data_IF_972855818138
#
_entry.id   IF_972855818138
#
_cell.length_a   1.000
_cell.length_b   1.000
_cell.length_c   1.000
_cell.angle_alpha   90.00
_cell.angle_beta   90.00
_cell.angle_gamma   90.00
#
_symmetry.space_group_name_H-M   'P 1'
#
loop_
_entity.id
_entity.type
_entity.pdbx_description
1 polymer ?
#
# COMPACT_ATOMS: atom_id res chain seq x y z
N UNK A 1 -55.17 82.27 -7.85
CA UNK A 1 -53.90 82.07 -8.54
C UNK A 1 -54.06 80.71 -9.14
N UNK A 2 -52.88 80.57 -10.29
CA UNK A 2 -52.66 79.46 -11.13
C UNK A 2 -53.11 78.07 -11.42
N UNK A 3 -53.62 77.20 -11.96
CA UNK A 3 -53.25 75.80 -12.85
C UNK A 3 -51.90 75.56 -12.77
N UNK A 4 -51.70 74.19 -12.99
CA UNK A 4 -50.80 73.53 -13.57
C UNK A 4 -50.02 71.96 -12.96
N UNK A 5 -50.84 70.57 -13.08
CA UNK A 5 -50.58 69.80 -14.04
C UNK A 5 -49.11 69.28 -14.41
N UNK A 6 -48.86 68.02 -13.54
CA UNK A 6 -48.08 66.93 -14.12
C UNK A 6 -46.63 67.42 -14.95
N UNK A 7 -45.44 66.55 -14.55
CA UNK A 7 -44.57 66.20 -15.22
C UNK A 7 -43.47 65.40 -14.51
N UNK A 8 -43.37 63.83 -14.79
CA UNK A 8 -42.33 63.20 -14.59
C UNK A 8 -41.11 63.42 -14.99
N UNK A 9 -40.43 62.21 -14.23
CA UNK A 9 -38.96 61.94 -14.55
C UNK A 9 -38.68 60.90 -13.70
N UNK A 10 -38.76 59.63 -13.83
CA UNK A 10 -37.85 58.14 -13.58
C UNK A 10 -36.14 59.02 -12.97
N UNK A 11 -36.22 57.77 -11.85
CA UNK A 11 -35.32 57.48 -11.47
C UNK A 11 -34.06 55.78 -12.31
N UNK A 12 -32.93 56.22 -13.11
CA UNK A 12 -31.99 55.17 -13.35
C UNK A 12 -31.26 55.01 -12.50
N UNK A 13 -30.96 53.48 -12.21
CA UNK A 13 -30.42 52.91 -11.40
C UNK A 13 -29.00 52.57 -12.06
N UNK A 14 -27.73 52.91 -12.32
CA UNK A 14 -26.86 52.54 -12.63
C UNK A 14 -26.31 51.04 -11.95
N UNK A 15 -26.07 49.94 -12.90
CA UNK A 15 -25.62 48.74 -12.79
C UNK A 15 -24.21 48.46 -13.21
N UNK A 16 -23.77 48.73 -12.55
CA UNK A 16 -22.21 48.05 -12.91
C UNK A 16 -21.97 46.65 -13.02
N UNK A 17 -21.91 46.14 -14.40
CA UNK A 17 -21.75 44.64 -14.40
C UNK A 17 -19.99 44.73 -14.51
N UNK A 18 -19.41 43.94 -13.38
CA UNK A 18 -18.02 43.01 -13.37
C UNK A 18 -18.20 42.09 -14.19
N UNK A 19 -17.41 41.97 -15.50
CA UNK A 19 -17.28 41.07 -16.38
C UNK A 19 -15.89 39.59 -15.37
N UNK A 20 -16.42 38.62 -14.97
CA UNK A 20 -15.66 37.72 -14.45
C UNK A 20 -14.99 37.51 -15.26
N UNK A 21 -13.47 37.77 -15.55
CA UNK A 21 -12.19 36.88 -16.65
C UNK A 21 -12.16 35.77 -15.70
N UNK A 22 -12.59 35.12 -16.99
CA UNK A 22 -11.75 32.99 -16.50
C UNK A 22 -10.40 33.51 -16.83
N UNK A 23 -10.17 32.57 -15.48
CA UNK A 23 -8.92 32.85 -15.11
C UNK A 23 -8.39 31.39 -16.03
N UNK A 24 -7.68 31.57 -17.36
CA UNK A 24 -6.86 30.83 -17.73
C UNK A 24 -5.66 29.90 -17.17
N UNK A 25 -5.92 28.61 -16.89
CA UNK A 25 -4.92 28.32 -16.23
C UNK A 25 -3.76 27.95 -16.72
N UNK A 26 -2.55 28.44 -16.83
CA UNK A 26 -1.22 28.75 -17.83
C UNK A 26 -1.14 27.19 -16.93
N UNK A 27 -0.93 26.16 -17.87
CA UNK A 27 0.08 25.53 -17.60
C UNK A 27 1.40 25.65 -17.28
N UNK A 28 2.40 25.60 -16.35
CA UNK A 28 3.66 26.04 -16.32
C UNK A 28 4.72 24.53 -17.32
N UNK A 29 5.48 25.04 -18.51
CA UNK A 29 5.90 23.92 -19.01
C UNK A 29 6.85 23.13 -18.15
N UNK A 30 6.50 21.75 -17.57
CA UNK A 30 6.78 20.54 -16.90
C UNK A 30 8.11 20.24 -17.33
N UNK A 31 9.17 20.57 -16.40
CA UNK A 31 10.18 19.87 -16.52
C UNK A 31 10.62 18.51 -17.11
N UNK A 32 10.33 18.16 -18.13
CA UNK A 32 11.11 16.83 -18.90
C UNK A 32 10.35 15.82 -17.98
N UNK A 33 9.81 15.13 -18.57
CA UNK A 33 8.82 13.72 -18.70
C UNK A 33 8.84 13.12 -20.01
N UNK A 34 9.80 12.27 -20.55
CA UNK A 34 9.94 11.95 -21.81
C UNK A 34 9.23 10.50 -21.80
N UNK A 35 7.22 11.19 -20.65
CA UNK A 35 6.34 9.60 -20.94
C UNK A 35 5.34 10.01 -22.33
N UNK A 36 5.66 8.37 -23.05
CA UNK A 36 4.18 8.54 -23.58
C UNK A 36 3.02 8.11 -22.49
N UNK A 37 2.31 9.50 -22.32
CA UNK A 37 0.82 9.49 -21.92
C UNK A 37 0.18 8.76 -22.51
N UNK A 38 -0.68 7.79 -22.18
CA UNK A 38 -1.93 7.47 -23.12
C UNK A 38 -3.29 7.64 -22.70
N UNK A 39 -4.57 7.40 -23.18
CA UNK A 39 -5.71 7.58 -22.39
C UNK A 39 -6.22 6.65 -21.44
N UNK A 40 -5.55 5.63 -21.90
CA UNK A 40 -5.68 4.01 -20.98
C UNK A 40 -4.76 4.17 -19.77
N UNK A 41 -3.72 4.90 -19.82
CA UNK A 41 -3.03 5.45 -18.62
C UNK A 41 -3.48 6.38 -17.89
N UNK A 42 -4.38 7.04 -17.95
CA UNK A 42 -5.05 8.53 -17.53
C UNK A 42 -6.66 7.89 -16.94
N UNK A 43 -7.07 6.89 -17.54
CA UNK A 43 -7.96 6.02 -17.33
C UNK A 43 -7.93 5.65 -16.21
N UNK A 44 -6.58 4.22 -16.39
CA UNK A 44 -6.61 3.80 -15.43
C UNK A 44 -6.48 4.20 -13.67
N UNK A 45 -5.45 5.14 -14.03
CA UNK A 45 -5.20 6.19 -12.88
C UNK A 45 -6.64 6.55 -12.12
N UNK A 46 -7.40 7.06 -12.78
CA UNK A 46 -8.92 7.50 -12.47
C UNK A 46 -9.50 7.03 -11.70
N UNK A 47 -9.12 5.71 -12.73
CA UNK A 47 -10.04 4.47 -11.80
C UNK A 47 -9.59 4.16 -10.31
N UNK A 48 -8.15 4.18 -10.26
CA UNK A 48 -7.57 3.54 -9.04
C UNK A 48 -7.59 4.61 -7.87
N UNK A 49 -7.72 5.95 -8.48
CA UNK A 49 -7.96 7.01 -7.24
C UNK A 49 -9.62 6.95 -7.05
N UNK A 50 -10.36 6.78 -7.82
CA UNK A 50 -11.96 6.60 -7.50
C UNK A 50 -11.96 5.20 -6.18
N UNK A 51 -10.95 4.21 -6.69
CA UNK A 51 -11.26 3.16 -5.51
C UNK A 51 -11.23 3.85 -4.38
N UNK A 52 -10.27 4.27 -4.58
CA UNK A 52 -9.50 4.80 -3.01
C UNK A 52 -8.67 5.47 -3.14
N UNK A 53 -8.70 7.23 -2.96
CA UNK A 53 -7.57 7.90 -3.15
C UNK A 53 -6.30 7.98 -2.70
N UNK A 54 -6.58 6.89 -1.20
CA UNK A 54 -4.98 6.81 -0.68
C UNK A 54 -4.08 5.90 -1.15
N UNK A 55 -4.49 5.12 -2.33
CA UNK A 55 -3.52 4.30 -3.50
C UNK A 55 -2.90 5.37 -4.24
N UNK A 56 -3.48 6.33 -4.38
CA UNK A 56 -2.72 7.74 -5.45
C UNK A 56 -1.78 8.07 -4.73
N UNK A 57 -2.81 8.95 -3.49
CA UNK A 57 -1.72 9.40 -3.08
C UNK A 57 0.18 8.95 -2.39
N UNK A 58 -0.26 8.01 -2.42
CA UNK A 58 1.36 7.29 -1.63
C UNK A 58 2.07 6.93 -2.72
N UNK A 59 1.89 6.99 -3.71
CA UNK A 59 2.55 6.66 -4.66
C UNK A 59 4.09 7.92 -4.64
N UNK A 60 5.16 6.66 -4.59
CA UNK A 60 6.82 7.56 -4.63
C UNK A 60 6.63 8.86 -6.26
N UNK A 61 7.23 10.00 -5.55
CA UNK A 61 7.34 10.73 -6.38
C UNK A 61 8.73 10.41 -7.30
N UNK A 62 8.62 9.53 -8.53
CA UNK A 62 9.46 9.34 -9.15
C UNK A 62 9.12 9.79 -11.22
N UNK A 63 9.86 10.17 -11.54
CA UNK A 63 8.83 10.70 -13.15
C UNK A 63 9.64 9.36 -13.99
N UNK A 64 8.20 8.74 -14.86
CA UNK A 64 8.58 7.46 -15.52
C UNK A 64 9.66 8.21 -16.63
N UNK A 65 10.30 7.00 -17.32
CA UNK A 65 10.99 6.73 -18.07
C UNK A 65 10.72 6.00 -19.46
N UNK A 66 9.77 6.40 -20.63
CA UNK A 66 9.63 5.98 -21.53
C UNK A 66 10.68 5.58 -22.39
N UNK A 67 12.14 6.05 -23.04
CA UNK A 67 13.43 5.57 -23.66
C UNK A 67 13.73 4.16 -22.75
N UNK A 68 13.73 4.34 -21.35
CA UNK A 68 14.81 3.14 -20.87
C UNK A 68 14.56 1.93 -20.80
N UNK A 69 15.54 1.00 -20.38
CA UNK A 69 14.79 -0.48 -19.86
C UNK A 69 13.75 -0.46 -19.14
N UNK A 70 13.49 0.63 -17.87
CA UNK A 70 12.26 0.49 -16.79
C UNK A 70 11.80 2.04 -16.97
N UNK A 71 10.11 1.83 -16.98
CA UNK A 71 9.46 2.63 -17.24
C UNK A 71 9.39 3.51 -15.82
N UNK A 72 9.60 2.93 -14.79
CA UNK A 72 10.44 3.28 -13.19
C UNK A 72 11.35 2.18 -12.80
N UNK A 73 12.33 3.31 -12.23
CA UNK A 73 13.33 1.96 -10.97
C UNK A 73 13.80 2.93 -10.11
N UNK A 74 13.84 2.96 -8.85
CA UNK A 74 13.67 3.72 -7.86
C UNK A 74 14.15 2.83 -6.66
N UNK A 75 14.45 3.21 -5.44
CA UNK A 75 14.78 2.30 -4.27
C UNK A 75 13.90 3.90 -2.98
N UNK A 76 13.51 2.92 -2.64
CA UNK A 76 12.21 3.56 -1.09
C UNK A 76 12.50 2.45 -0.22
N UNK A 77 12.79 3.40 0.96
CA UNK A 77 12.84 2.65 1.96
C UNK A 77 13.68 1.65 2.24
N UNK A 78 15.31 1.72 1.13
CA UNK A 78 16.16 0.31 1.24
C UNK A 78 15.35 -0.80 0.17
N UNK A 79 14.36 -0.69 -0.37
CA UNK A 79 13.53 -1.79 -1.18
C UNK A 79 13.87 -1.18 -2.76
N UNK A 80 14.46 -1.73 -3.35
CA UNK A 80 14.58 -1.52 -4.42
C UNK A 80 13.58 -2.21 -5.57
N UNK A 81 13.04 -1.28 -6.48
CA UNK A 81 11.63 -1.47 -7.37
C UNK A 81 12.04 -0.96 -8.88
N UNK A 82 11.59 -2.06 -9.51
CA UNK A 82 11.37 -1.76 -11.41
C UNK A 82 10.36 -2.10 -11.78
N UNK A 83 9.84 -1.68 -12.40
CA UNK A 83 8.84 -1.80 -13.57
C UNK A 83 9.35 -1.19 -15.16
N UNK A 84 9.12 -2.37 -15.99
CA UNK A 84 9.89 -2.54 -16.71
C UNK A 84 9.12 -1.70 -18.02
N UNK A 85 9.73 -1.12 -18.94
CA UNK A 85 8.78 -0.70 -20.64
C UNK A 85 7.94 -1.33 -21.23
N UNK A 86 8.54 -2.77 -21.37
CA UNK A 86 8.27 -3.42 -22.14
C UNK A 86 7.88 -4.97 -21.34
N UNK A 87 6.62 -5.29 -21.25
CA UNK A 87 5.80 -5.91 -20.43
C UNK A 87 5.97 -7.24 -20.51
N UNK A 88 6.59 -7.74 -21.60
CA UNK A 88 7.22 -9.34 -21.31
C UNK A 88 7.96 -9.32 -20.42
N UNK A 89 9.09 -8.27 -20.15
CA UNK A 89 10.15 -8.08 -18.91
C UNK A 89 8.87 -8.29 -17.61
N UNK A 90 9.93 -8.64 -16.59
CA UNK A 90 9.61 -8.53 -15.56
C UNK A 90 9.19 -7.77 -14.33
N UNK A 91 8.69 -7.26 -13.64
CA UNK A 91 8.69 -6.20 -12.75
C UNK A 91 9.47 -7.15 -11.31
N UNK A 92 10.34 -5.67 -10.20
CA UNK A 92 10.84 -6.78 -9.42
C UNK A 92 10.55 -5.93 -8.07
N UNK A 93 11.07 -6.65 -7.09
CA UNK A 93 11.16 -5.96 -5.40
C UNK A 93 12.03 -6.56 -5.32
N UNK A 94 12.79 -6.27 -5.07
CA UNK A 94 14.39 -6.22 -4.30
C UNK A 94 14.48 -5.61 -2.49
N UNK A 95 14.02 -6.64 -1.58
CA UNK A 95 14.53 -6.52 -0.02
C UNK A 95 15.56 -6.79 0.53
N UNK A 96 15.27 -6.67 2.08
CA UNK A 96 16.70 -7.25 2.47
C UNK A 96 16.65 -8.57 2.45
N UNK A 97 15.88 -9.47 2.85
CA UNK A 97 16.21 -11.08 2.21
C UNK A 97 15.71 -11.45 1.03
N UNK A 98 16.00 -10.74 -0.40
CA UNK A 98 15.75 -11.11 -1.50
C UNK A 98 15.19 -10.50 -2.68
N UNK A 99 14.85 -10.87 -3.71
CA UNK A 99 14.72 -10.53 -4.82
C UNK A 99 13.66 -11.08 -5.45
N UNK A 100 12.41 -10.77 -5.42
CA UNK A 100 11.31 -11.42 -6.09
C UNK A 100 10.82 -10.65 -7.62
N UNK A 101 10.44 -11.41 -8.78
CA UNK A 101 10.26 -10.52 -9.89
C UNK A 101 9.12 -11.30 -10.32
N UNK A 102 8.42 -10.94 -10.98
CA UNK A 102 6.75 -11.12 -11.46
C UNK A 102 6.62 -10.79 -12.40
N UNK A 103 6.60 -11.74 -13.44
CA UNK A 103 5.75 -11.15 -14.76
C UNK A 103 3.98 -10.87 -14.44
N UNK A 104 3.62 -9.72 -15.33
CA UNK A 104 2.45 -8.64 -15.20
C UNK A 104 1.47 -9.80 -16.17
N UNK A 105 0.13 -9.84 -15.51
CA UNK A 105 -0.98 -10.98 -16.31
C UNK A 105 -1.16 -10.09 -17.84
N UNK A 106 -1.24 -10.61 -18.77
CA UNK A 106 -0.84 -10.81 -20.30
C UNK A 106 0.10 -9.86 -20.80
N UNK A 107 1.06 -10.50 -20.37
CA UNK A 107 2.56 -9.63 -20.97
C UNK A 107 2.64 -10.06 -22.13
N UNK A 108 2.37 -11.28 -22.46
CA UNK A 108 2.62 -11.53 -23.90
C UNK A 108 1.67 -10.85 -25.13
N UNK A 109 0.24 -10.03 -24.54
CA UNK A 109 -0.55 -9.42 -25.35
C UNK A 109 -0.40 -8.24 -25.12
N UNK A 110 0.13 -7.86 -24.26
CA UNK A 110 -0.47 -6.36 -23.87
C UNK A 110 0.45 -5.35 -24.73
N UNK A 111 0.33 -3.90 -24.25
CA UNK A 111 0.99 -2.60 -24.98
C UNK A 111 2.20 -2.15 -24.15
N UNK A 112 3.20 -1.70 -24.58
CA UNK A 112 4.43 -0.90 -24.19
C UNK A 112 3.84 0.35 -22.94
N UNK A 113 4.50 0.31 -21.79
CA UNK A 113 3.85 1.09 -20.72
C UNK A 113 3.76 2.54 -21.02
N UNK A 114 3.12 3.10 -20.39
CA UNK A 114 2.49 4.49 -20.48
C UNK A 114 2.52 4.90 -18.83
N UNK A 115 2.71 6.19 -19.09
CA UNK A 115 2.81 6.95 -17.84
C UNK A 115 1.96 8.09 -17.95
N UNK A 116 0.93 8.04 -16.84
CA UNK A 116 0.00 9.79 -16.72
C UNK A 116 0.64 10.33 -15.23
N UNK A 117 1.45 9.80 -14.51
CA UNK A 117 1.38 10.24 -13.08
C UNK A 117 2.68 9.58 -12.52
N UNK A 118 3.86 10.41 -11.84
CA UNK A 118 4.62 9.72 -11.12
C UNK A 118 4.32 8.79 -10.39
N UNK A 119 5.72 7.91 -10.38
CA UNK A 119 5.23 6.44 -9.80
C UNK A 119 4.49 5.59 -10.23
N UNK A 120 3.70 5.84 -11.62
CA UNK A 120 2.53 5.10 -11.72
C UNK A 120 3.47 4.62 -13.30
N UNK A 121 2.99 3.10 -13.97
CA UNK A 121 3.18 2.70 -15.45
C UNK A 121 1.66 1.92 -15.91
N UNK A 122 1.40 2.19 -17.07
CA UNK A 122 0.22 1.19 -17.08
C UNK A 122 0.07 0.57 -18.74
N UNK A 123 -0.04 -0.69 -18.48
CA UNK A 123 -0.37 -1.91 -19.45
C UNK A 123 -1.43 -1.80 -20.34
N UNK A 124 -1.94 -1.78 -21.17
CA UNK A 124 -3.19 -2.24 -21.86
C UNK A 124 -3.24 -3.66 -22.34
N UNK A 125 -3.82 -4.48 -21.63
CA UNK A 125 -4.21 -5.82 -21.53
C UNK A 125 -4.81 -6.57 -22.96
N UNK A 126 -5.20 -5.12 -23.13
CA UNK A 126 -5.91 -5.58 -24.77
C UNK A 126 -7.22 -6.57 -24.97
N UNK A 127 -7.93 -6.58 -23.25
CA UNK A 127 -8.62 -7.86 -23.14
C UNK A 127 -9.92 -6.98 -22.31
N UNK A 128 -10.18 -5.86 -22.64
CA UNK A 128 -11.19 -4.94 -21.78
C UNK A 128 -10.36 -4.53 -20.48
N UNK A 129 -9.06 -5.13 -19.93
CA UNK A 129 -8.36 -4.91 -18.39
C UNK A 129 -6.75 -3.60 -19.23
N UNK A 130 -6.39 -3.38 -17.93
CA UNK A 130 -5.48 -2.82 -18.00
C UNK A 130 -4.59 -3.10 -16.95
N UNK A 131 -3.47 -3.41 -16.26
CA UNK A 131 -2.24 -3.65 -15.54
C UNK A 131 -1.46 -2.89 -14.90
N UNK A 132 -1.87 -1.72 -13.88
CA UNK A 132 -1.04 -0.79 -13.41
C UNK A 132 -0.62 -0.70 -12.02
N UNK A 133 0.88 -0.42 -12.00
CA UNK A 133 1.62 -0.89 -11.07
C UNK A 133 2.23 0.29 -10.72
N UNK A 134 1.83 0.71 -9.46
CA UNK A 134 1.99 2.01 -8.65
C UNK A 134 3.16 1.68 -7.68
N UNK A 135 4.08 2.19 -7.80
CA UNK A 135 5.42 2.01 -6.66
C UNK A 135 4.99 3.15 -5.63
N UNK A 136 5.43 2.81 -4.16
CA UNK A 136 4.97 3.59 -2.99
C UNK A 136 5.91 4.23 -2.28
N UNK A 137 6.06 5.02 -1.63
CA UNK A 137 6.86 5.93 -0.57
C UNK A 137 7.54 4.79 0.16
N UNK A 138 6.49 4.11 0.70
CA UNK A 138 7.22 3.40 1.65
C UNK A 138 7.74 1.74 1.33
N UNK A 139 8.66 1.49 -0.56
CA UNK A 139 9.12 0.47 -0.36
C UNK A 139 8.08 -0.65 -1.17
N UNK A 140 6.80 -0.70 -0.85
CA UNK A 140 5.44 -1.90 -1.43
C UNK A 140 5.62 -1.30 -2.96
N UNK A 141 4.58 -1.66 -3.62
CA UNK A 141 4.40 -1.83 -4.79
C UNK A 141 2.69 -2.92 -5.22
N UNK A 142 1.82 -2.05 -5.42
CA UNK A 142 0.41 -2.20 -6.11
C UNK A 142 0.14 -2.01 -7.20
N UNK A 143 -0.08 -3.90 -7.81
CA UNK A 143 -0.12 -3.81 -9.09
C UNK A 143 -1.80 -4.14 -9.81
N UNK A 144 -1.97 -2.83 -9.37
CA UNK A 144 -3.73 -2.83 -9.50
C UNK A 144 -4.34 -2.83 -11.24
N UNK A 145 -4.94 -4.03 -11.08
CA UNK A 145 -5.49 -4.60 -12.96
C UNK A 145 -7.10 -3.71 -12.58
N UNK A 146 -6.89 -3.06 -13.88
CA UNK A 146 -8.61 -1.69 -14.25
C UNK A 146 -9.01 -2.91 -15.04
N UNK A 147 -10.48 -3.15 -15.05
CA UNK A 147 -11.49 -4.01 -15.24
C UNK A 147 -12.21 -3.27 -15.49
N UNK A 148 -11.99 -2.78 -17.47
CA UNK A 148 -13.14 -1.86 -17.91
C UNK A 148 -14.47 -2.02 -17.78
N UNK A 149 -14.99 -3.54 -18.29
CA UNK A 149 -15.97 -3.95 -18.46
C UNK A 149 -16.29 -5.32 -18.06
N UNK A 150 -17.58 -6.10 -18.55
CA UNK A 150 -17.92 -7.26 -18.21
C UNK A 150 -17.78 -8.01 -18.97
N UNK A 151 -17.01 -8.20 -19.81
CA UNK A 151 -15.96 -8.78 -21.24
C UNK A 151 -14.89 -9.50 -20.71
N UNK A 152 -14.34 -8.50 -19.71
CA UNK A 152 -12.90 -8.58 -19.17
C UNK A 152 -12.67 -9.99 -18.61
N UNK A 153 -11.52 -10.74 -18.21
CA UNK A 153 -10.87 -11.93 -17.62
C UNK A 153 -11.31 -11.97 -16.17
N UNK A 154 -12.39 -12.91 -15.58
CA UNK A 154 -12.16 -12.60 -14.39
C UNK A 154 -11.04 -13.30 -13.52
N UNK A 155 -10.11 -13.63 -14.09
CA UNK A 155 -8.50 -13.94 -13.33
C UNK A 155 -6.97 -13.74 -13.96
N UNK A 156 -6.41 -13.35 -12.97
CA UNK A 156 -5.38 -12.56 -13.48
C UNK A 156 -3.83 -12.98 -12.64
N UNK A 157 -3.27 -13.88 -13.64
CA UNK A 157 -2.01 -14.17 -12.92
C UNK A 157 -0.47 -13.77 -13.20
N UNK A 158 -0.18 -13.61 -11.94
CA UNK A 158 1.48 -13.39 -11.42
C UNK A 158 2.00 -14.29 -11.31
N UNK A 159 2.69 -14.69 -12.25
CA UNK A 159 3.90 -15.59 -11.99
C UNK A 159 5.23 -14.72 -11.02
N UNK A 160 5.87 -15.54 -10.37
CA UNK A 160 6.13 -14.76 -9.36
C UNK A 160 7.62 -15.96 -8.82
N UNK A 161 9.00 -15.26 -9.92
CA UNK A 161 10.34 -15.90 -9.51
C UNK A 161 11.11 -15.40 -7.77
N UNK A 162 10.91 -16.31 -7.28
CA UNK A 162 11.65 -16.13 -6.20
C UNK A 162 13.10 -16.71 -6.13
N UNK A 163 13.81 -16.29 -4.80
CA UNK A 163 15.17 -16.46 -4.75
C UNK A 163 15.56 -18.07 -4.87
N UNK A 164 16.25 -18.77 -4.82
CA UNK A 164 16.30 -20.48 -4.54
C UNK A 164 16.37 -20.23 -2.82
N UNK A 165 15.97 -21.91 -3.15
CA UNK A 165 15.29 -22.45 -1.51
C UNK A 165 14.10 -21.68 -0.92
N UNK A 166 13.89 -20.59 -1.44
CA UNK A 166 12.50 -19.64 -0.87
C UNK A 166 10.88 -20.06 -1.37
N UNK A 167 10.03 -20.06 -0.20
CA UNK A 167 9.26 -20.92 -0.73
C UNK A 167 7.86 -19.71 -0.88
N UNK A 168 6.82 -20.07 -1.86
CA UNK A 168 5.66 -19.32 -1.74
C UNK A 168 4.02 -19.85 -1.10
N UNK A 169 3.85 -19.87 -0.19
CA UNK A 169 2.99 -19.74 0.23
C UNK A 169 1.49 -19.19 0.85
N UNK A 170 0.61 -19.31 1.07
CA UNK A 170 -1.06 -18.45 1.59
C UNK A 170 -0.61 -18.64 3.18
N UNK A 171 -0.80 -17.46 3.60
CA UNK A 171 -0.92 -17.02 4.76
C UNK A 171 -2.51 -16.31 5.58
N UNK A 172 -3.69 -17.29 5.45
CA UNK A 172 -4.70 -16.53 5.46
C UNK A 172 -5.13 -16.07 3.99
N UNK A 173 -5.40 -15.06 4.09
CA UNK A 173 -5.85 -14.02 2.93
C UNK A 173 -4.62 -13.76 2.13
N UNK A 174 -3.71 -13.47 2.87
CA UNK A 174 -2.29 -12.91 2.76
C UNK A 174 -1.36 -14.13 1.64
N UNK A 175 -0.64 -13.77 0.70
CA UNK A 175 0.48 -14.85 0.10
C UNK A 175 1.87 -14.37 0.80
N UNK A 176 2.38 -15.11 1.23
CA UNK A 176 4.18 -14.98 1.66
C UNK A 176 4.99 -15.83 1.02
N UNK A 177 6.20 -15.02 0.72
CA UNK A 177 7.52 -15.90 0.53
C UNK A 177 8.62 -15.33 0.98
N UNK A 178 8.70 -16.72 1.65
CA UNK A 178 9.69 -16.59 2.92
C UNK A 178 11.26 -17.85 2.26
N UNK A 179 12.16 -17.52 2.67
CA UNK A 179 13.34 -18.02 2.88
C UNK A 179 14.19 -17.95 4.33
N UNK A 180 14.66 -19.01 4.76
CA UNK A 180 14.97 -19.53 6.18
C UNK A 180 14.66 -18.87 7.20
N UNK A 181 13.24 -18.67 6.99
CA UNK A 181 12.33 -18.69 7.81
C UNK A 181 12.25 -17.20 8.26
N UNK A 182 12.81 -16.18 7.32
CA UNK A 182 12.68 -15.37 7.12
C UNK A 182 11.67 -14.65 5.90
N UNK A 183 11.00 -13.60 6.05
CA UNK A 183 10.16 -12.75 5.27
C UNK A 183 11.12 -12.02 4.17
N UNK A 184 11.26 -12.70 2.52
CA UNK A 184 11.54 -12.25 1.96
C UNK A 184 10.47 -11.23 0.91
N UNK A 185 9.26 -11.26 0.72
CA UNK A 185 8.21 -10.72 0.55
C UNK A 185 6.87 -10.98 0.31
N UNK A 186 5.69 -9.98 0.77
CA UNK A 186 4.83 -10.97 0.62
C UNK A 186 3.41 -9.79 -0.16
N UNK A 187 2.42 -10.56 -0.45
CA UNK A 187 0.89 -10.11 -1.03
C UNK A 187 0.34 -9.65 -0.27
N UNK A 188 -0.21 -8.31 0.06
CA UNK A 188 -1.06 -8.20 0.73
C UNK A 188 -2.66 -8.61 0.90
N UNK A 189 -3.94 -8.95 1.60
CA UNK A 189 -5.06 -9.58 1.44
C UNK A 189 -5.91 -8.65 0.20
N UNK A 190 -6.43 -9.61 -0.98
CA UNK A 190 -6.69 -9.67 -2.17
C UNK A 190 -7.53 -8.47 -1.73
N UNK A 191 -7.85 -7.69 -2.91
CA UNK A 191 -9.19 -6.65 -2.43
C UNK A 191 -9.83 -6.43 -3.90
N UNK A 192 -11.07 -5.83 -4.26
CA UNK A 192 -11.71 -4.98 -5.36
C UNK A 192 -13.10 -4.64 -5.54
N UNK A 193 -12.79 -3.31 -5.56
CA UNK A 193 -13.88 -2.31 -5.76
C UNK A 193 -14.14 -1.99 -7.11
N UNK A 194 -15.62 -2.36 -7.00
CA UNK A 194 -16.43 -1.31 -8.40
C UNK A 194 -16.12 0.13 -8.28
N UNK A 195 -16.68 0.88 -9.44
CA UNK A 195 -16.80 2.28 -9.92
C UNK A 195 -17.60 3.23 -8.53
N UNK A 196 -18.40 2.34 -7.54
CA UNK A 196 -19.00 3.10 -6.90
C UNK A 196 -18.72 2.95 -5.74
N UNK A 197 -17.22 2.55 -5.69
CA UNK A 197 -16.67 1.89 -4.32
C UNK A 197 -17.28 0.30 -3.49
N UNK A 198 -18.07 -0.42 -3.94
CA UNK A 198 -18.68 -1.53 -3.73
C UNK A 198 -17.81 -2.76 -3.64
N UNK A 199 -17.50 -3.26 -2.59
CA UNK A 199 -16.94 -4.47 -2.69
C UNK A 199 -17.23 -5.19 -3.61
N UNK A 200 -16.52 -5.67 -4.04
CA UNK A 200 -16.42 -7.54 -5.34
C UNK A 200 -15.52 -8.56 -4.81
N UNK A 201 -15.78 -9.56 -4.68
CA UNK A 201 -15.52 -10.83 -3.91
C UNK A 201 -14.48 -11.25 -4.93
N UNK A 202 -13.24 -11.52 -4.38
CA UNK A 202 -12.03 -11.88 -4.99
C UNK A 202 -11.05 -12.23 -3.82
N UNK A 203 -10.02 -13.26 -4.45
CA UNK A 203 -9.50 -14.07 -3.68
C UNK A 203 -8.17 -14.58 -4.57
N UNK A 204 -6.78 -15.11 -3.92
CA UNK A 204 -5.89 -15.52 -4.78
C UNK A 204 -5.75 -17.37 -4.58
N UNK A 205 -5.92 -17.48 -5.30
CA UNK A 205 -5.37 -19.11 -5.86
C UNK A 205 -3.14 -19.55 -6.26
N UNK A 206 -2.96 -20.00 -5.18
CA UNK A 206 -1.89 -20.26 -5.11
C UNK A 206 -1.40 -21.50 -5.86
N UNK A 207 -0.60 -21.64 -7.02
CA UNK A 207 -0.76 -23.02 -7.65
C UNK A 207 1.45 -22.63 -8.28
N UNK A 208 2.32 -23.73 -7.19
CA UNK A 208 3.24 -23.15 -7.60
C UNK A 208 4.06 -22.31 -7.32
N UNK A 209 4.59 -21.41 -8.66
CA UNK A 209 5.09 -20.41 -8.43
C UNK A 209 4.26 -19.08 -9.20
N UNK A 210 2.69 -19.84 -9.55
CA UNK A 210 2.16 -18.27 -9.81
C UNK A 210 1.18 -18.28 -8.80
N UNK A 211 0.59 -16.91 -8.27
CA UNK A 211 -0.64 -16.23 -8.08
C UNK A 211 -1.75 -15.83 -8.83
N UNK A 212 -2.62 -16.72 -8.73
CA UNK A 212 -3.66 -15.86 -9.90
C UNK A 212 -4.76 -15.28 -8.52
N UNK A 213 -5.15 -13.82 -8.62
CA UNK A 213 -5.95 -13.30 -8.54
C UNK A 213 -7.32 -13.72 -9.00
N UNK A 214 -8.29 -13.67 -8.67
CA UNK A 214 -9.45 -13.78 -9.43
C UNK A 214 -10.41 -13.06 -8.62
N UNK A 215 -10.93 -12.62 -9.53
CA UNK A 215 -12.18 -11.67 -9.49
C UNK A 215 -13.62 -11.80 -10.00
N UNK A 216 -14.57 -12.14 -8.76
CA UNK A 216 -15.95 -12.59 -9.35
C UNK A 216 -16.90 -11.05 -9.70
N UNK A 217 -16.76 -10.50 -10.82
CA UNK A 217 -17.38 -9.50 -11.79
C UNK A 217 -18.57 -9.91 -12.52
N UNK A 218 -19.14 -8.64 -12.40
CA UNK A 218 -20.51 -9.91 -13.45
C UNK A 218 -21.18 -8.02 -13.66
N UNK A 219 -23.01 -8.12 -14.26
CA UNK A 219 -23.64 -7.12 -14.53
C UNK A 219 -24.49 -6.56 -13.37
N UNK A 220 -24.23 -7.20 -12.25
CA UNK A 220 -24.05 -6.10 -10.79
C UNK A 220 -23.04 -4.99 -10.35
N UNK A 221 -22.19 -4.95 -11.12
CA UNK A 221 -21.14 -4.41 -10.42
C UNK A 221 -21.06 -2.86 -11.56
N UNK A 222 -20.72 -2.00 -10.98
CA UNK A 222 -20.25 -0.73 -12.01
C UNK A 222 -18.69 -0.71 -12.08
N UNK A 223 -18.52 -0.38 -13.37
CA UNK A 223 -17.11 -0.48 -14.00
C UNK A 223 -17.06 0.75 -14.27
N UNK A 224 -15.09 1.14 -14.40
CA UNK A 224 -14.19 -0.12 -14.11
C UNK A 224 -13.88 -0.41 -12.81
N UNK A 225 -13.99 -1.59 -12.00
CA UNK A 225 -13.91 -2.32 -11.34
C UNK A 225 -11.98 -2.35 -10.68
N UNK A 226 -11.72 -1.98 -9.62
CA UNK A 226 -10.25 -1.96 -9.43
C UNK A 226 -9.90 -3.00 -8.36
N UNK A 227 -8.91 -3.79 -8.88
CA UNK A 227 -8.12 -5.57 -7.89
C UNK A 227 -6.75 -4.86 -8.09
N UNK A 228 -6.42 -5.68 -6.47
CA UNK A 228 -5.06 -6.18 -6.84
C UNK A 228 -4.18 -7.28 -6.32
N UNK A 229 -2.77 -7.25 -6.64
CA UNK A 229 -1.79 -7.52 -5.75
C UNK A 229 -1.28 -6.28 -5.18
N UNK A 230 -1.00 -6.29 -4.23
CA UNK A 230 -0.31 -5.03 -3.33
C UNK A 230 1.05 -5.74 -2.72
N UNK A 231 2.20 -5.93 -3.41
CA UNK A 231 3.35 -6.35 -2.28
C UNK A 231 4.18 -5.25 -1.89
N UNK A 232 4.62 -6.08 -0.91
CA UNK A 232 5.56 -5.37 0.12
C UNK A 232 6.57 -6.30 0.90
N UNK A 233 8.06 -5.64 1.32
CA UNK A 233 9.20 -6.54 1.26
C UNK A 233 9.42 -6.03 3.09
N UNK A 234 8.72 -5.20 3.60
CA UNK A 234 8.89 -4.75 4.64
C UNK A 234 7.51 -4.96 5.48
N UNK A 235 7.37 -5.36 6.94
CA UNK A 235 6.56 -5.25 7.60
C UNK A 235 6.55 -3.57 8.16
N UNK A 236 7.75 -3.16 8.78
CA UNK A 236 7.86 -2.20 9.12
C UNK A 236 8.61 -0.88 8.73
N UNK A 237 7.85 0.63 8.66
CA UNK A 237 7.99 1.19 7.48
C UNK A 237 9.49 2.14 8.45
N UNK A 238 9.21 2.27 9.98
CA UNK A 238 10.13 3.26 10.67
C UNK A 238 10.83 2.52 12.05
N UNK A 239 11.74 2.10 11.99
CA UNK A 239 12.46 1.37 13.07
C UNK A 239 13.75 2.25 13.83
N UNK A 240 13.53 3.03 14.60
CA UNK A 240 14.11 4.01 15.16
C UNK A 240 14.87 3.71 16.91
N UNK A 241 15.95 4.18 16.93
CA UNK A 241 16.37 3.97 18.44
C UNK A 241 16.28 5.28 19.19
N UNK A 242 15.55 5.19 20.06
CA UNK A 242 15.90 6.80 20.93
C UNK A 242 15.32 7.42 20.28
N UNK A 243 14.13 7.44 19.77
CA UNK A 243 12.92 8.32 18.91
C UNK A 243 12.94 9.69 19.64
N UNK A 244 13.05 11.15 19.09
CA UNK A 244 12.94 11.98 19.65
C UNK A 244 11.29 12.52 20.72
N UNK A 245 11.40 12.54 21.89
CA UNK A 245 10.41 12.37 22.68
C UNK A 245 9.57 11.33 23.43
N UNK A 246 10.20 9.70 22.85
CA UNK A 246 10.18 9.10 23.59
C UNK A 246 10.81 9.16 25.27
N UNK A 247 10.37 8.47 26.36
CA UNK A 247 10.77 8.54 27.87
C UNK A 247 12.10 7.63 28.05
N UNK A 248 13.09 7.85 28.62
CA UNK A 248 14.15 6.92 28.59
C UNK A 248 14.60 6.92 30.31
N UNK A 249 13.53 7.41 30.81
CA UNK A 249 13.58 6.87 32.40
C UNK A 249 14.12 5.35 32.50
N UNK A 250 13.61 4.26 31.73
CA UNK A 250 13.84 2.73 31.59
C UNK A 250 15.06 2.68 30.56
N UNK A 251 15.87 3.13 30.15
CA UNK A 251 16.94 3.46 29.02
C UNK A 251 16.53 3.72 27.77
N UNK A 252 17.64 2.68 26.82
CA UNK A 252 16.88 2.95 25.59
C UNK A 252 15.81 2.50 25.01
N UNK A 253 15.56 3.17 24.28
CA UNK A 253 13.74 3.04 23.91
C UNK A 253 14.01 2.71 22.26
N UNK A 254 13.29 1.49 21.50
CA UNK A 254 13.50 0.87 20.50
C UNK A 254 11.98 1.01 19.94
N UNK A 255 12.27 1.90 18.77
CA UNK A 255 10.55 2.16 18.30
C UNK A 255 9.90 1.76 16.88
N UNK A 256 9.15 1.43 16.74
CA UNK A 256 8.50 0.39 15.63
C UNK A 256 7.53 1.21 15.01
N UNK A 257 7.02 1.41 13.86
CA UNK A 257 5.67 1.64 13.12
C UNK A 257 5.82 0.67 11.88
N UNK A 258 4.54 -0.13 12.04
CA UNK A 258 4.59 -0.69 10.84
C UNK A 258 4.25 0.34 9.72
N UNK A 259 4.45 -0.46 8.25
CA UNK A 259 4.61 -0.04 7.38
C UNK A 259 2.98 0.27 6.59
N UNK A 260 3.14 0.98 5.65
CA UNK A 260 1.50 0.78 5.01
C UNK A 260 1.29 -0.74 4.48
N UNK A 261 2.07 -1.19 3.62
CA UNK A 261 1.61 -2.48 3.82
C UNK A 261 1.68 -3.55 4.94
N UNK A 262 2.70 -3.58 5.94
CA UNK A 262 2.64 -4.42 7.06
C UNK A 262 1.47 -4.18 8.23
N UNK A 263 0.83 -3.32 8.28
CA UNK A 263 -0.46 -2.42 8.70
C UNK A 263 -2.03 -2.95 7.89
N UNK A 264 -1.66 -2.90 6.56
CA UNK A 264 -2.49 -3.84 5.79
C UNK A 264 -2.26 -5.74 6.14
N UNK A 265 -1.80 -5.95 5.99
CA UNK A 265 -1.12 -7.65 6.75
C UNK A 265 -2.21 -7.49 8.13
N UNK A 266 -1.56 -6.75 8.49
CA UNK A 266 -1.79 -6.78 10.52
C UNK A 266 -3.36 -6.57 10.96
N UNK A 267 -4.15 -5.57 9.91
CA UNK A 267 -5.66 -5.60 10.09
C UNK A 267 -6.62 -6.08 9.05
N UNK A 268 -6.00 -7.57 8.45
CA UNK A 268 -6.96 -8.18 7.76
C UNK A 268 -6.95 -9.17 8.22
N UNK A 269 -7.15 -9.70 9.28
CA UNK A 269 -7.65 -10.50 10.42
C UNK A 269 -8.06 -9.72 11.46
N UNK A 270 -9.04 -10.85 12.11
CA UNK A 270 -9.56 -10.30 13.33
C UNK A 270 -7.78 -10.20 14.09
N UNK A 271 -8.56 -8.81 15.33
CA UNK A 271 -7.92 -9.00 16.51
C UNK A 271 -7.39 -10.09 17.35
N UNK A 272 -6.11 -10.13 17.86
CA UNK A 272 -5.83 -11.33 18.80
C UNK A 272 -6.98 -11.25 19.84
N UNK A 273 -7.15 -12.15 20.03
CA UNK A 273 -8.15 -12.24 21.71
C UNK A 273 -7.26 -13.02 23.28
N UNK A 274 -7.56 -13.14 24.16
CA UNK A 274 -6.72 -13.82 24.91
C UNK A 274 -7.09 -15.34 24.88
N UNK A 275 -6.07 -15.96 25.03
CA UNK A 275 -6.39 -17.94 24.76
C UNK A 275 -7.08 -18.24 23.73
N UNK A 276 -6.83 -17.29 22.20
CA UNK A 276 -7.23 -18.11 21.24
C UNK A 276 -5.90 -18.24 20.16
N UNK A 277 -6.12 -18.85 19.26
CA UNK A 277 -4.59 -18.69 17.78
C UNK A 277 -4.60 -17.55 17.36
N UNK A 278 -3.58 -16.80 17.62
CA UNK A 278 -3.13 -15.56 16.56
C UNK A 278 -3.67 -16.25 15.12
N UNK A 279 -4.30 -14.97 14.48
CA UNK A 279 -4.94 -14.98 13.19
C UNK A 279 -3.64 -14.46 12.28
N UNK A 280 -3.51 -15.36 11.18
CA UNK A 280 -2.44 -15.26 9.97
C UNK A 280 -1.35 -13.92 10.03
N UNK A 281 -2.56 -12.67 9.99
CA UNK A 281 -1.93 -10.93 9.84
C UNK A 281 -1.23 -11.04 11.45
N UNK A 282 -1.75 -11.33 12.64
CA UNK A 282 -0.90 -11.15 14.37
C UNK A 282 -0.19 -11.78 14.11
N UNK A 283 0.33 -13.21 13.61
CA UNK A 283 1.24 -14.21 13.63
C UNK A 283 2.17 -13.79 12.96
N UNK A 284 1.96 -13.04 11.64
CA UNK A 284 3.00 -12.64 10.87
C UNK A 284 3.81 -11.46 11.45
N UNK A 285 3.35 -10.60 11.92
CA UNK A 285 4.16 -9.21 12.81
C UNK A 285 4.62 -9.99 13.87
N UNK A 286 3.94 -10.85 14.78
CA UNK A 286 4.72 -10.87 16.06
C UNK A 286 5.98 -11.71 15.63
N UNK A 287 6.13 -12.70 14.62
CA UNK A 287 7.38 -13.46 14.11
C UNK A 287 7.96 -12.86 13.31
N UNK A 288 7.36 -12.80 11.95
CA UNK A 288 8.46 -12.05 11.10
C UNK A 288 8.89 -10.94 11.41
N UNK A 289 7.27 -10.09 11.98
CA UNK A 289 8.19 -8.93 12.31
C UNK A 289 9.31 -9.22 13.14
N UNK A 290 9.31 -9.70 14.64
CA UNK A 290 10.31 -9.49 15.55
C UNK A 290 11.74 -9.92 14.79
N UNK A 291 11.85 -10.88 13.93
CA UNK A 291 12.81 -11.32 12.85
C UNK A 291 13.73 -10.00 12.18
N UNK A 292 12.38 -8.64 11.77
CA UNK A 292 12.82 -7.96 10.76
C UNK A 292 13.46 -6.79 11.90
N UNK A 293 12.90 -7.01 13.09
CA UNK A 293 13.28 -5.89 14.30
C UNK A 293 14.91 -6.32 14.46
N UNK A 294 14.88 -7.32 15.10
CA UNK A 294 16.45 -8.36 15.18
C UNK A 294 17.49 -8.13 13.97
N UNK A 295 16.84 -7.82 12.90
CA UNK A 295 18.00 -7.55 11.92
C UNK A 295 18.10 -6.12 11.71
N UNK A 296 17.48 -5.60 11.96
CA UNK A 296 17.38 -3.72 11.72
C UNK A 296 17.20 -2.76 13.07
N UNK A 297 16.99 -3.42 13.93
CA UNK A 297 17.49 -2.73 15.29
C UNK A 297 17.98 -2.85 16.32
N UNK A 298 17.61 -4.50 16.79
CA UNK A 298 17.55 -4.72 18.42
C UNK A 298 18.76 -5.98 18.10
N UNK A 299 19.14 -6.37 17.47
CA UNK A 299 20.63 -7.61 16.93
C UNK A 299 20.13 -9.18 17.25
N UNK A 300 21.02 -9.59 17.03
CA UNK A 300 20.54 -11.03 16.64
C UNK A 300 20.16 -11.61 18.26
N UNK A 301 20.63 -11.30 19.29
CA UNK A 301 20.29 -11.98 20.60
C UNK A 301 20.25 -10.64 21.65
N UNK A 302 18.97 -9.95 21.34
CA UNK A 302 18.21 -9.23 22.16
C UNK A 302 18.21 -9.59 23.69
N UNK A 303 18.17 -8.54 24.72
CA UNK A 303 17.18 -9.11 25.80
C UNK A 303 15.84 -9.69 26.11
N UNK A 304 15.50 -10.86 26.74
CA UNK A 304 14.13 -11.15 26.71
C UNK A 304 12.63 -10.30 26.94
N UNK A 305 13.18 -9.62 27.80
CA UNK A 305 12.21 -8.25 27.71
C UNK A 305 11.88 -7.65 26.61
N UNK A 306 12.57 -7.31 25.94
CA UNK A 306 12.40 -6.63 24.19
C UNK A 306 11.53 -7.38 23.49
N UNK A 307 11.50 -8.81 23.70
CA UNK A 307 11.47 -9.59 22.69
C UNK A 307 9.32 -9.90 23.51
N UNK A 308 9.34 -9.65 24.86
CA UNK A 308 8.33 -9.70 25.05
C UNK A 308 7.37 -8.69 25.18
N UNK A 309 7.91 -7.59 25.19
CA UNK A 309 7.22 -6.12 25.16
C UNK A 309 6.60 -6.07 23.72
N UNK A 310 7.93 -6.62 22.64
CA UNK A 310 7.49 -6.59 21.46
C UNK A 310 6.00 -7.43 20.83
N UNK A 311 6.10 -8.97 21.23
CA UNK A 311 5.37 -9.70 21.36
C UNK A 311 3.90 -9.05 22.01
N UNK A 312 3.69 -8.56 23.20
CA UNK A 312 2.84 -7.76 23.68
C UNK A 312 1.96 -6.69 22.83
N UNK A 313 2.78 -5.80 22.12
CA UNK A 313 2.57 -4.75 21.43
C UNK A 313 1.29 -5.49 19.90
N UNK A 314 2.44 -6.52 19.48
CA UNK A 314 1.91 -7.29 18.20
C UNK A 314 0.60 -8.33 18.64
N UNK A 315 0.43 -8.58 19.60
CA UNK A 315 -1.16 -9.39 19.95
C UNK A 315 -2.11 -8.65 20.49
N UNK A 316 -1.85 -7.05 20.88
CA UNK A 316 -2.47 -6.36 21.59
C UNK A 316 -2.44 -4.53 21.53
N UNK A 317 -1.64 -4.68 20.64
CA UNK A 317 -1.37 -2.90 20.34
C UNK A 317 -2.62 -2.20 19.58
N UNK A 318 -3.87 -3.25 19.00
CA UNK A 318 -5.10 -2.82 18.82
C UNK A 318 -5.69 -1.92 19.71
N UNK A 319 -5.61 -2.27 20.98
CA UNK A 319 -6.66 -2.34 21.85
C UNK A 319 -6.19 -1.74 23.36
N UNK A 320 -4.91 -1.34 23.81
CA UNK A 320 -4.19 -0.87 24.42
C UNK A 320 -4.17 0.86 24.04
N UNK A 321 -5.11 1.76 24.15
CA UNK A 321 -4.96 2.96 24.19
C UNK A 321 -3.32 3.27 25.02
N UNK A 322 -2.78 3.90 24.31
CA UNK A 322 -1.06 4.41 25.16
C UNK A 322 -0.35 3.68 24.21
N UNK A 323 -0.18 2.23 23.66
CA UNK A 323 0.50 1.30 23.35
C UNK A 323 1.33 2.15 22.13
N UNK A 324 0.67 3.53 21.54
CA UNK A 324 1.00 4.25 20.60
C UNK A 324 0.66 3.89 19.16
N UNK A 325 1.04 4.57 18.13
CA UNK A 325 1.31 4.08 16.79
C UNK A 325 2.66 3.56 16.14
N UNK A 326 3.84 4.58 17.34
CA UNK A 326 4.71 3.61 17.31
C UNK A 326 5.00 2.46 18.50
N UNK A 327 5.42 1.10 18.16
CA UNK A 327 5.38 0.55 19.59
C UNK A 327 6.93 0.56 20.09
N UNK A 328 6.94 1.45 21.49
CA UNK A 328 8.46 1.87 22.04
C UNK A 328 8.40 0.84 23.16
N UNK A 329 9.08 0.26 23.06
CA UNK A 329 10.07 -0.92 23.74
C UNK A 329 11.17 -0.85 24.71
N UNK A 330 11.50 -0.40 25.83
CA UNK A 330 11.88 -0.31 26.82
C UNK A 330 13.02 -1.13 27.43
N UNK A 331 14.97 -0.78 27.07
CA UNK A 331 15.54 -1.78 27.73
C UNK A 331 15.86 -2.31 28.85
N UNK A 332 15.85 -1.01 29.77
CA UNK A 332 15.75 -1.80 31.09
C UNK A 332 14.67 -1.95 32.04
N UNK A 333 13.53 -2.97 31.37
CA UNK A 333 12.43 -2.97 31.69
C UNK A 333 12.87 -4.64 32.40
N UNK A 334 12.00 -4.89 33.44
CA UNK A 334 12.41 -6.22 33.99
C UNK A 334 12.09 -7.30 33.13
N UNK A 335 12.19 -8.49 33.22
CA UNK A 335 11.91 -9.88 31.86
C UNK A 335 10.47 -10.17 32.56
N UNK A 336 9.51 -10.90 32.17
CA UNK A 336 8.22 -10.90 32.93
C UNK A 336 7.60 -11.97 31.86
N UNK A 337 8.01 -12.98 31.94
CA UNK A 337 7.49 -14.22 31.57
C UNK A 337 6.14 -14.52 31.59
N UNK A 338 5.50 -13.81 32.52
CA UNK A 338 4.01 -14.68 32.71
C UNK A 338 3.30 -13.45 32.31
N UNK A 339 3.90 -12.49 31.46
CA UNK A 339 2.80 -11.29 30.59
C UNK A 339 1.66 -11.27 29.97
N UNK A 340 1.93 -12.66 29.54
CA UNK A 340 0.47 -13.12 28.97
C UNK A 340 -0.73 -13.66 29.32
N UNK A 341 0.26 -13.98 30.59
CA UNK A 341 -0.98 -14.99 32.03
C UNK A 341 -2.46 -14.53 32.64
N UNK A 342 -2.03 -13.01 32.75
CA UNK A 342 -3.11 -12.46 33.03
C UNK A 342 -4.22 -10.98 32.46
N UNK A 343 -4.76 -11.17 32.13
CA UNK A 343 -5.03 -10.04 30.57
C UNK A 343 -5.38 -9.01 31.16
N UNK A 344 -4.95 -8.36 32.09
CA UNK A 344 -5.02 -7.35 32.96
C UNK A 344 -3.40 -6.92 33.06
N UNK A 345 -2.67 -7.36 33.24
CA UNK A 345 -0.84 -6.99 33.01
C UNK A 345 -0.93 -5.96 31.79
N UNK A 346 -1.37 -6.93 30.76
CA UNK A 346 -1.15 -5.70 29.34
C UNK A 346 -1.77 -4.63 29.51
N UNK A 347 -2.81 -4.14 30.41
CA UNK A 347 -3.77 -2.54 30.25
C UNK A 347 -2.95 -2.26 31.16
N UNK A 348 -2.16 -2.76 32.76
CA UNK A 348 -1.63 -2.14 33.68
C UNK A 348 -0.30 -1.28 32.71
N UNK A 349 0.54 -1.97 32.56
CA UNK A 349 1.60 -1.65 31.78
C UNK A 349 1.75 -1.39 30.51
N UNK A 350 1.15 -1.33 30.04
CA UNK A 350 0.80 -0.73 28.15
C UNK A 350 1.65 -1.54 27.67
N UNK A 351 1.85 -2.58 27.75
CA UNK A 351 2.68 -3.55 27.13
C UNK A 351 4.62 -3.54 27.46
N UNK A 352 4.59 -2.33 28.57
CA UNK A 352 5.88 -2.45 29.20
C UNK A 352 5.95 -2.14 30.39
N UNK A 353 6.68 -3.30 31.43
CA UNK A 353 6.13 -3.36 32.57
C UNK A 353 7.87 -3.68 33.09
#
# INVERSE_FOLDING_TARGET
MMKLIRFAASLSALSMAIAGASVAHADSPDQGSDTASSATAQQAYQAVERADRKWTDAAADVPANASGRDAIKTTQQGVGISVPNDPSSKMTIAGRNGKVSVDLPFSGSASKAASSRAGTATFDNKNGSSTTPIVRKDGSAQINTVINDAKAPKRYAYKIQVPEGAKIQRAGSSVLVTKDEKMVAGIAPAWAKDAKGKSVPTHYEVKGNTVTQVVDHGGQYAYPIVADPWLGANLFGTLEKDRPGTDRSHGTVFSGKLSAWGSSVYRSTLPYRWGQVPSSGTWIIANLGWKEWKDRLVGQNPPQTLQQQYTCHAYYGYFVVGAGWHWDIELLRRSNPDWNKYPWSVVEHKCNW
#
